data_IF_790372692270
#
_entry.id   IF_790372692270
#
_cell.length_a   1.000
_cell.length_b   1.000
_cell.length_c   1.000
_cell.angle_alpha   90.00
_cell.angle_beta   90.00
_cell.angle_gamma   90.00
#
_symmetry.space_group_name_H-M   'P 1'
#
loop_
_entity.id
_entity.type
_entity.pdbx_description
1 polymer ?
#
# COMPACT_ATOMS: atom_id res chain seq x y z
N UNK A 1 3.41 -11.16 15.92
CA UNK A 1 3.64 -9.69 15.42
C UNK A 1 4.82 -9.72 14.79
N UNK A 2 4.45 -9.43 13.35
CA UNK A 2 5.65 -9.27 12.60
C UNK A 2 5.94 -7.88 12.96
N UNK A 3 7.53 -7.49 12.88
CA UNK A 3 8.22 -6.16 12.29
C UNK A 3 7.30 -5.50 11.53
N UNK A 4 7.45 -4.05 11.50
CA UNK A 4 6.89 -3.36 10.56
C UNK A 4 8.16 -3.51 8.85
N UNK A 5 9.64 -3.50 9.10
CA UNK A 5 9.90 -3.90 8.10
C UNK A 5 9.49 -5.14 7.29
N UNK A 6 9.22 -6.34 8.02
CA UNK A 6 8.99 -7.56 7.90
C UNK A 6 7.60 -7.92 7.18
N UNK A 7 6.56 -6.82 7.39
CA UNK A 7 5.62 -6.55 6.94
C UNK A 7 5.29 -5.63 5.56
N UNK A 8 6.35 -4.76 5.57
CA UNK A 8 6.76 -3.88 4.21
C UNK A 8 7.31 -4.52 3.14
N UNK A 9 8.05 -5.49 3.46
CA UNK A 9 8.25 -6.71 2.47
C UNK A 9 7.26 -7.53 2.10
N UNK A 10 6.63 -7.83 2.97
CA UNK A 10 5.86 -8.62 2.77
C UNK A 10 4.30 -8.03 1.78
N UNK A 11 4.30 -6.39 1.58
CA UNK A 11 3.24 -5.65 0.81
C UNK A 11 4.16 -5.61 -0.19
N UNK A 12 5.55 -4.94 -0.10
CA UNK A 12 6.23 -4.74 -1.50
C UNK A 12 6.01 -6.34 -2.52
N UNK A 13 6.63 -7.36 -2.00
CA UNK A 13 6.73 -8.68 -2.91
C UNK A 13 5.38 -9.31 -3.35
N UNK A 14 3.99 -8.63 -2.67
CA UNK A 14 2.65 -9.15 -2.78
C UNK A 14 2.32 -8.27 -3.88
N UNK A 15 2.99 -6.82 -4.10
CA UNK A 15 2.38 -5.61 -5.33
C UNK A 15 3.53 -6.69 -6.63
N UNK A 16 4.41 -6.73 -6.08
CA UNK A 16 5.10 -7.11 -7.43
C UNK A 16 5.01 -8.39 -7.95
N UNK A 17 4.50 -9.18 -7.35
CA UNK A 17 3.09 -10.42 -7.90
C UNK A 17 2.23 -10.07 -8.40
N UNK A 18 1.49 -8.87 -7.93
CA UNK A 18 0.16 -8.72 -8.58
C UNK A 18 0.31 -8.03 -9.72
N UNK A 19 1.34 -7.10 -10.20
CA UNK A 19 1.70 -6.29 -11.41
C UNK A 19 1.60 -7.48 -12.80
N UNK A 20 0.98 -6.51 -13.43
CA UNK A 20 0.58 -6.87 -15.06
C UNK A 20 2.04 -6.87 -15.97
N UNK A 21 1.79 -7.32 -17.01
CA UNK A 21 2.94 -7.15 -17.81
C UNK A 21 2.38 -5.31 -18.58
N UNK A 22 1.58 -4.92 -18.42
CA UNK A 22 0.77 -4.13 -19.58
C UNK A 22 0.79 -2.84 -18.56
N UNK A 23 1.20 -3.14 -17.28
CA UNK A 23 0.81 -1.63 -16.53
C UNK A 23 2.37 -0.80 -16.05
N UNK A 24 1.95 0.38 -15.60
CA UNK A 24 3.10 0.84 -15.48
C UNK A 24 3.82 0.54 -14.07
N UNK A 25 5.19 0.61 -13.88
CA UNK A 25 5.71 0.36 -12.94
C UNK A 25 5.28 1.01 -11.32
N UNK A 26 4.49 -0.09 -10.30
CA UNK A 26 4.40 0.39 -9.29
C UNK A 26 5.50 0.32 -8.17
N UNK A 27 4.88 1.06 -6.97
CA UNK A 27 5.92 0.91 -5.94
C UNK A 27 5.27 1.13 -4.80
N UNK A 28 5.16 0.79 -3.57
CA UNK A 28 4.57 1.23 -2.09
C UNK A 28 5.13 2.88 -1.79
N UNK A 29 4.46 3.45 -1.70
CA UNK A 29 4.58 4.63 -1.11
C UNK A 29 5.37 4.73 0.59
N UNK A 30 6.24 4.37 0.80
CA UNK A 30 7.12 4.01 1.98
C UNK A 30 6.80 5.34 3.09
N UNK A 31 6.73 6.19 2.67
CA UNK A 31 6.66 7.49 3.43
C UNK A 31 5.09 7.42 3.68
N UNK A 32 4.36 7.28 3.39
CA UNK A 32 2.90 7.05 3.70
C UNK A 32 2.67 5.42 4.34
N UNK A 33 3.56 4.94 4.58
CA UNK A 33 3.17 3.30 5.16
C UNK A 33 2.70 4.01 6.61
N UNK A 34 1.94 3.06 7.13
CA UNK A 34 1.34 2.97 8.75
C UNK A 34 0.76 1.97 9.40
N UNK A 35 1.27 1.62 10.81
CA UNK A 35 0.08 1.04 10.85
C UNK A 35 -1.15 1.48 12.19
N UNK A 36 -1.86 0.61 12.04
CA UNK A 36 -3.39 0.84 12.67
C UNK A 36 -3.96 -0.48 13.16
N UNK A 37 -4.80 -0.72 14.19
CA UNK A 37 -5.97 -1.68 14.12
C UNK A 37 -5.08 -3.38 13.66
N UNK A 38 -3.40 -3.33 14.26
CA UNK A 38 -2.79 -4.60 13.97
C UNK A 38 -2.34 -4.48 12.57
N UNK A 39 -2.85 -3.88 11.61
CA UNK A 39 -2.62 -3.94 10.32
C UNK A 39 -1.32 -3.11 9.95
N UNK A 40 -0.59 -3.22 9.23
CA UNK A 40 0.23 -2.43 7.89
C UNK A 40 -0.70 -1.92 6.97
N UNK A 41 -0.69 -0.98 7.36
CA UNK A 41 -1.20 -0.46 5.77
C UNK A 41 -0.33 0.61 4.91
N UNK A 42 -0.21 -0.03 3.55
CA UNK A 42 0.92 0.34 2.49
C UNK A 42 0.31 0.98 1.67
N UNK A 43 -0.11 2.04 1.08
CA UNK A 43 -0.15 2.27 -0.11
C UNK A 43 0.76 2.78 -1.21
N UNK A 44 0.32 2.27 -2.13
CA UNK A 44 1.36 2.03 -3.34
C UNK A 44 0.63 2.72 -4.81
N UNK A 45 1.25 3.28 -5.59
CA UNK A 45 1.27 3.69 -6.82
C UNK A 45 2.30 3.83 -8.33
N UNK A 46 1.82 4.41 -9.13
CA UNK A 46 3.17 4.69 -10.24
C UNK A 46 4.55 5.36 -9.96
N UNK A 47 5.50 4.30 -9.87
CA UNK A 47 6.83 4.77 -9.81
C UNK A 47 6.48 6.32 -10.45
N UNK A 48 6.32 6.84 -11.32
CA UNK A 48 6.45 7.93 -11.61
C UNK A 48 5.51 9.73 -11.00
N UNK A 49 4.12 8.74 -10.51
CA UNK A 49 3.97 9.54 -9.45
C UNK A 49 4.43 9.84 -7.90
N UNK A 50 5.04 8.83 -7.55
CA UNK A 50 5.21 8.55 -6.79
C UNK A 50 6.99 9.97 -6.33
N UNK A 51 7.67 9.66 -7.70
CA UNK A 51 8.89 10.55 -7.73
C UNK A 51 8.70 12.04 -7.61
N UNK A 52 6.84 12.10 -7.93
CA UNK A 52 6.79 13.84 -9.00
C UNK A 52 5.93 14.18 -7.64
N UNK A 53 5.27 13.06 -7.13
CA UNK A 53 3.75 13.52 -6.63
C UNK A 53 3.01 14.68 -7.86
N UNK A 54 3.07 14.52 -8.67
CA UNK A 54 1.96 15.67 -9.86
C UNK A 54 1.22 14.51 -9.83
N UNK A 55 -0.40 14.96 -9.13
CA UNK A 55 -1.58 14.64 -9.40
C UNK A 55 -2.01 13.58 -10.69
N UNK A 56 -1.69 14.62 -11.82
CA UNK A 56 -1.86 14.05 -12.89
C UNK A 56 -0.98 12.77 -13.76
N UNK A 57 -0.38 12.51 -12.75
CA UNK A 57 0.38 11.14 -12.90
C UNK A 57 -0.18 10.19 -12.13
N UNK A 58 -0.91 10.70 -11.18
CA UNK A 58 -1.34 9.71 -10.35
C UNK A 58 -2.42 8.38 -10.83
N UNK A 59 -2.08 6.87 -10.25
CA UNK A 59 -2.82 6.16 -11.01
C UNK A 59 -4.24 6.03 -10.14
N UNK A 60 -5.03 6.25 -10.87
CA UNK A 60 -7.05 6.20 -9.65
C UNK A 60 -6.86 4.31 -9.65
N UNK A 61 -7.98 4.16 -8.59
CA UNK A 61 -7.78 2.43 -8.15
C UNK A 61 -6.96 1.76 -7.28
N UNK A 62 -5.76 2.49 -7.17
CA UNK A 62 -4.78 1.98 -6.30
C UNK A 62 -5.31 2.28 -4.97
N UNK A 63 -5.93 0.37 -4.58
CA UNK A 63 -6.24 0.43 -2.80
C UNK A 63 -4.87 0.01 -1.98
N UNK A 64 -4.98 0.53 -1.05
CA UNK A 64 -3.66 -0.02 -0.08
C UNK A 64 -3.47 -1.59 -0.22
N UNK A 65 -2.43 -1.71 0.10
CA UNK A 65 -1.83 -2.99 0.48
C UNK A 65 -2.20 -3.07 2.13
N UNK A 66 -3.22 -4.61 2.50
CA UNK A 66 -3.13 -4.40 4.04
C UNK A 66 -2.32 -5.53 3.91
N UNK A 67 -1.71 -5.16 5.41
CA UNK A 67 -0.67 -6.67 5.72
C UNK A 67 -1.26 -6.71 7.61
N UNK A 68 -1.73 -7.67 7.96
CA UNK A 68 -1.82 -8.54 9.52
C UNK A 68 -0.85 -8.77 9.73
N UNK A 69 -0.35 -7.95 11.06
CA UNK A 69 0.92 -8.21 11.70
C UNK A 69 0.96 -9.08 12.76
N UNK A 70 -0.28 -9.75 12.71
CA UNK A 70 0.36 -11.06 13.73
C UNK A 70 0.53 -12.66 12.73
N UNK A 71 -0.64 -12.61 11.94
CA UNK A 71 -0.77 -13.47 10.93
C UNK A 71 0.08 -13.56 9.59
N UNK A 72 0.55 -12.21 9.36
CA UNK A 72 1.14 -11.98 8.00
C UNK A 72 0.39 -12.53 6.42
N UNK A 73 -0.96 -11.91 6.67
CA UNK A 73 -1.78 -12.30 5.61
C UNK A 73 -1.84 -10.94 5.06
N UNK A 74 -1.76 -10.84 3.75
CA UNK A 74 -1.63 -9.76 2.65
C UNK A 74 -2.42 -9.91 1.80
N UNK A 75 -3.52 -8.73 1.30
CA UNK A 75 -4.26 -8.49 0.63
C UNK A 75 -4.05 -6.96 -0.07
N UNK A 76 -5.30 -6.95 -1.20
CA UNK A 76 -5.82 -5.55 -1.21
C UNK A 76 -6.71 -5.00 -0.46
N UNK A 77 -6.27 -4.02 -0.09
CA UNK A 77 -7.88 -2.92 0.72
C UNK A 77 -8.49 -3.19 -0.33
N UNK A 78 -9.80 -3.44 0.41
CA UNK A 78 -11.61 -2.82 -0.14
C UNK A 78 -12.03 -1.77 0.40
N UNK A 79 -13.62 -1.43 -0.79
CA UNK A 79 -13.82 -0.33 -0.57
C UNK A 79 -14.70 0.11 0.54
N UNK A 80 -15.17 -0.97 1.46
CA UNK A 80 -15.42 -0.75 2.60
C UNK A 80 -14.56 -0.50 4.02
N UNK A 81 -13.16 -0.52 3.15
CA UNK A 81 -12.18 -0.49 4.41
C UNK A 81 -11.54 0.98 3.95
N UNK A 82 -12.62 2.01 3.33
CA UNK A 82 -12.01 3.10 2.80
C UNK A 82 -11.63 4.12 3.72
N UNK A 83 -12.18 4.06 5.35
CA UNK A 83 -12.36 4.63 6.64
C UNK A 83 -10.92 4.03 7.39
N UNK A 84 -10.00 3.49 6.33
CA UNK A 84 -8.75 3.23 6.96
C UNK A 84 -7.67 3.26 5.91
N UNK A 85 -8.04 5.17 5.12
CA UNK A 85 -7.13 5.17 4.18
C UNK A 85 -6.96 7.14 4.51
N UNK A 86 -8.25 7.51 5.62
CA UNK A 86 -7.39 8.95 5.96
C UNK A 86 -6.87 8.68 7.28
N UNK A 87 -5.38 9.99 7.38
CA UNK A 87 -4.85 9.82 8.25
C UNK A 87 -6.56 10.21 9.69
N UNK A 88 -6.09 10.15 10.44
CA UNK A 88 -7.27 11.04 11.67
C UNK A 88 -6.58 12.22 12.18
N UNK A 89 -7.60 13.14 10.94
CA UNK A 89 -7.07 14.46 11.49
C UNK A 89 -7.39 14.66 13.05
N UNK A 90 -5.69 14.97 13.72
CA UNK A 90 -5.97 15.57 14.88
C UNK A 90 -7.38 16.78 14.96
#
# INVERSE_FOLDING_TARGET
MLEQADALHLAVSFLERSQRDDEPPLAVDTERVRESNGLLIAPYNSVQYLSSRDVRQQLLDCWPILVDLDSGDVRFGTLDERHLWRNPRT
#
